data_IF_587027741203
#
_entry.id   IF_587027741203
#
_cell.length_a   1.000
_cell.length_b   1.000
_cell.length_c   1.000
_cell.angle_alpha   90.00
_cell.angle_beta   90.00
_cell.angle_gamma   90.00
#
_symmetry.space_group_name_H-M   'P 1'
#
loop_
_entity.id
_entity.type
_entity.pdbx_description
1 polymer ?
#
# COMPACT_ATOMS: atom_id res chain seq x y z
N UNK A 1 -12.39 18.99 -14.07
CA UNK A 1 -11.71 18.80 -12.76
C UNK A 1 -11.41 20.05 -11.96
N UNK A 2 -12.72 20.20 -11.01
CA UNK A 2 -12.12 21.68 -10.31
C UNK A 2 -11.21 21.38 -9.08
N UNK A 3 -10.27 22.20 -8.98
CA UNK A 3 -9.56 22.11 -8.02
C UNK A 3 -10.19 21.57 -6.67
N UNK A 4 -11.49 21.96 -6.33
CA UNK A 4 -12.53 21.06 -5.18
C UNK A 4 -12.46 20.13 -5.45
N UNK A 5 -12.88 19.72 -6.06
CA UNK A 5 -13.39 18.34 -6.68
C UNK A 5 -11.71 16.89 -6.50
N UNK A 6 -10.49 18.26 -7.44
CA UNK A 6 -9.46 17.18 -6.88
C UNK A 6 -9.15 16.88 -5.65
N UNK A 7 -9.05 18.39 -4.58
CA UNK A 7 -8.83 18.11 -3.43
C UNK A 7 -9.43 16.81 -2.83
N UNK A 8 -10.76 16.94 -2.95
CA UNK A 8 -11.80 15.91 -2.09
C UNK A 8 -11.47 14.54 -2.83
N UNK A 9 -11.23 14.26 -3.96
CA UNK A 9 -10.53 13.01 -5.11
C UNK A 9 -9.45 12.70 -3.96
N UNK A 10 -8.20 13.16 -3.29
CA UNK A 10 -7.15 13.01 -2.84
C UNK A 10 -7.02 12.50 -1.56
N UNK A 11 -8.17 12.97 -0.65
CA UNK A 11 -8.57 12.49 0.33
C UNK A 11 -9.37 11.03 0.35
N UNK A 12 -10.26 10.97 -0.42
CA UNK A 12 -10.78 9.43 -0.93
C UNK A 12 -9.87 8.35 -1.13
N UNK A 13 -8.34 8.82 -1.43
CA UNK A 13 -7.53 7.85 -2.16
C UNK A 13 -7.21 6.94 -1.27
N UNK A 14 -6.79 7.89 -0.19
CA UNK A 14 -5.76 7.22 1.07
C UNK A 14 -6.76 6.38 2.12
N UNK A 15 -6.14 5.34 2.06
CA UNK A 15 -6.78 3.79 2.51
C UNK A 15 -5.63 4.40 3.85
N UNK A 16 -6.71 3.47 5.05
CA UNK A 16 -6.57 3.34 6.20
C UNK A 16 -5.10 1.84 6.02
N UNK A 17 -4.13 2.43 7.20
CA UNK A 17 -2.98 1.19 7.81
C UNK A 17 -3.83 -0.27 8.21
N UNK A 18 -3.78 -1.18 7.55
CA UNK A 18 -4.56 -2.50 8.54
C UNK A 18 -3.02 -2.71 9.65
N UNK A 19 -3.16 -3.69 10.28
CA UNK A 19 -2.94 -4.27 11.69
C UNK A 19 -1.60 -4.97 10.64
N UNK A 20 -0.97 -5.37 11.79
CA UNK A 20 0.47 -6.18 10.95
C UNK A 20 0.50 -7.61 10.12
N UNK A 21 -0.78 -8.68 11.35
CA UNK A 21 -0.89 -9.58 10.74
C UNK A 21 -2.10 -9.39 9.38
N UNK A 22 -2.77 -8.81 9.37
CA UNK A 22 -3.61 -8.22 7.37
C UNK A 22 -2.71 -8.25 6.65
N UNK A 23 -1.37 -7.36 7.09
CA UNK A 23 -0.43 -7.04 6.23
C UNK A 23 0.14 -8.54 5.18
N UNK A 24 0.19 -9.15 6.26
CA UNK A 24 1.38 -10.63 6.60
C UNK A 24 0.67 -11.87 5.68
N UNK A 25 -1.48 -11.18 6.53
CA UNK A 25 -1.88 -12.22 5.32
C UNK A 25 -1.88 -12.19 4.31
N UNK A 26 -2.03 -10.86 3.24
CA UNK A 26 -2.14 -10.24 1.98
C UNK A 26 -0.65 -10.80 1.77
N UNK A 27 -0.04 -10.44 1.97
CA UNK A 27 1.60 -10.89 0.96
C UNK A 27 1.31 -12.46 0.83
N UNK A 28 1.12 -13.42 1.98
CA UNK A 28 0.92 -14.75 1.80
C UNK A 28 -0.12 -15.14 0.86
N UNK A 29 -1.51 -14.34 0.61
CA UNK A 29 -2.38 -14.68 -0.01
C UNK A 29 -2.01 -14.27 -1.77
N UNK A 30 -1.17 -13.62 -1.96
CA UNK A 30 -0.64 -12.83 -2.83
C UNK A 30 0.51 -13.86 -3.98
N UNK A 31 1.21 -14.73 -2.87
CA UNK A 31 2.36 -15.68 -3.03
C UNK A 31 3.58 -14.70 -3.28
N UNK A 32 3.34 -13.85 -2.71
CA UNK A 32 4.96 -12.45 -2.72
C UNK A 32 5.68 -12.85 -1.18
N UNK A 33 7.05 -12.36 -1.52
CA UNK A 33 8.31 -12.05 -0.77
C UNK A 33 8.00 -10.85 -0.09
N UNK A 34 8.55 -11.09 1.29
CA UNK A 34 8.43 -9.72 1.92
C UNK A 34 9.29 -8.79 1.27
N UNK A 35 10.55 -9.20 0.33
CA UNK A 35 11.26 -8.54 -0.83
C UNK A 35 10.65 -7.70 -1.48
N UNK A 36 9.71 -8.31 -2.39
CA UNK A 36 8.73 -8.22 -3.77
C UNK A 36 8.01 -7.22 -3.01
N UNK A 37 7.25 -7.51 -1.48
CA UNK A 37 6.26 -6.24 -1.08
C UNK A 37 6.83 -5.05 -0.91
N UNK A 38 8.39 -5.12 -0.41
CA UNK A 38 9.18 -3.68 -0.34
C UNK A 38 9.55 -2.92 -1.57
N UNK A 39 9.62 -3.72 -2.93
CA UNK A 39 9.77 -2.72 -4.10
C UNK A 39 8.75 -2.84 -4.64
N UNK A 40 7.41 -3.49 -4.47
CA UNK A 40 6.03 -2.97 -4.79
C UNK A 40 6.07 -1.52 -4.35
N UNK A 41 6.19 -1.51 -2.99
CA UNK A 41 5.72 -0.47 -1.66
C UNK A 41 6.30 0.90 -2.24
N UNK A 42 7.64 0.50 -3.30
CA UNK A 42 8.57 1.94 -3.41
C UNK A 42 9.90 1.97 -2.30
N UNK A 43 10.01 0.58 -1.27
CA UNK A 43 10.59 0.80 -0.09
C UNK A 43 12.24 0.52 -0.65
N UNK A 44 13.34 1.70 -0.25
CA UNK A 44 14.47 1.51 -0.43
C UNK A 44 15.38 0.24 0.20
N UNK A 45 15.05 -0.16 1.20
CA UNK A 45 15.24 -1.40 2.21
C UNK A 45 14.05 -2.49 2.36
N UNK A 46 14.58 -3.79 1.67
CA UNK A 46 14.16 -4.98 1.54
C UNK A 46 13.45 -5.63 3.32
N UNK A 47 13.86 -4.85 4.42
CA UNK A 47 13.58 -5.26 5.69
C UNK A 47 12.51 -4.64 6.38
N UNK A 48 11.84 -3.60 5.53
CA UNK A 48 11.15 -2.90 6.33
C UNK A 48 10.03 -3.13 6.46
N UNK A 49 9.80 -4.05 4.75
CA UNK A 49 8.35 -4.50 5.14
C UNK A 49 7.83 -5.51 6.39
N UNK A 50 9.17 -6.55 6.67
CA UNK A 50 9.18 -7.30 8.03
C UNK A 50 8.98 -6.71 9.05
N UNK A 51 9.55 -5.65 9.13
CA UNK A 51 8.72 -4.57 10.28
C UNK A 51 7.37 -3.98 9.97
N UNK A 52 6.79 -3.47 9.12
CA UNK A 52 5.38 -3.76 9.31
C UNK A 52 4.57 -4.77 9.57
N UNK A 53 5.35 -6.45 9.27
CA UNK A 53 4.13 -7.17 9.43
C UNK A 53 4.73 -7.84 10.89
N UNK A 54 5.42 -7.41 11.63
CA UNK A 54 6.06 -7.48 12.86
C UNK A 54 5.41 -6.04 13.63
N UNK A 55 4.80 -5.37 13.48
CA UNK A 55 3.98 -4.30 14.20
C UNK A 55 5.12 -3.55 14.32
N UNK A 56 6.61 -4.02 14.65
CA UNK A 56 8.02 -2.89 15.00
C UNK A 56 7.86 -1.23 13.79
N UNK A 57 7.02 -1.53 13.05
CA UNK A 57 6.88 0.03 12.66
C UNK A 57 5.51 -0.42 11.61
N UNK A 58 4.45 0.69 11.24
CA UNK A 58 3.97 1.07 10.54
C UNK A 58 3.67 1.58 9.28
N UNK A 59 3.40 1.43 7.96
CA UNK A 59 3.72 2.23 6.71
C UNK A 59 2.47 3.40 6.98
N UNK A 60 2.98 4.45 6.40
CA UNK A 60 1.95 5.49 6.50
C UNK A 60 1.06 5.62 4.96
N UNK A 61 -0.14 5.84 5.30
CA UNK A 61 -1.37 5.96 4.34
C UNK A 61 -0.55 6.08 3.00
N UNK A 62 0.25 7.01 2.40
CA UNK A 62 0.77 7.19 1.45
C UNK A 62 1.50 5.88 0.81
N UNK A 63 2.35 5.43 1.52
CA UNK A 63 2.86 3.72 1.23
C UNK A 63 2.25 3.10 0.90
N UNK A 64 0.92 2.75 2.03
CA UNK A 64 0.13 1.94 2.12
C UNK A 64 -0.82 2.19 0.88
N UNK A 65 -1.27 2.93 0.51
CA UNK A 65 -2.40 3.25 -0.59
C UNK A 65 -1.42 3.04 -1.98
N UNK A 66 -0.20 3.26 -2.18
CA UNK A 66 0.59 2.48 -3.30
C UNK A 66 0.83 1.61 -3.55
N UNK A 67 1.16 0.57 -2.42
CA UNK A 67 1.22 -0.72 -2.59
C UNK A 67 -0.16 -1.41 -2.99
N UNK A 68 -0.89 -1.10 -2.36
CA UNK A 68 -2.66 -2.01 -2.69
C UNK A 68 -2.76 -1.15 -4.30
N UNK A 69 -2.42 0.21 -4.66
CA UNK A 69 -2.93 0.32 -6.11
C UNK A 69 -1.83 -0.67 -7.14
N UNK A 70 -0.65 -0.61 -6.69
CA UNK A 70 0.52 -1.32 -7.45
C UNK A 70 0.04 -2.93 -7.53
N UNK A 71 -0.82 -3.18 -6.50
CA UNK A 71 -1.01 -4.82 -6.35
C UNK A 71 -2.70 -5.00 -7.19
N UNK A 72 -3.06 -3.97 -7.48
CA UNK A 72 -4.42 -3.99 -7.73
C UNK A 72 -5.54 -4.56 -6.45
N UNK A 73 -5.45 -3.94 -5.58
CA UNK A 73 -6.58 -4.32 -4.33
C UNK A 73 -6.68 -3.06 -3.81
N UNK A 74 -6.92 -1.61 -4.67
CA UNK A 74 -7.41 -0.57 -3.98
C UNK A 74 -8.85 -0.80 -4.14
N UNK A 75 -9.41 -0.41 -3.20
CA UNK A 75 -11.23 -0.61 -3.43
C UNK A 75 -12.04 0.17 -4.59
N UNK A 76 -11.17 1.79 -4.76
CA UNK A 76 -11.89 2.59 -5.63
C UNK A 76 -11.30 3.03 -7.16
N UNK A 77 -9.92 2.56 -6.97
CA UNK A 77 -8.91 2.79 -7.99
C UNK A 77 -8.26 1.63 -8.32
N UNK A 78 -7.67 2.54 -10.24
CA UNK A 78 -6.99 1.42 -10.45
C UNK A 78 -5.67 2.56 -11.15
N UNK A 79 -4.15 1.91 -10.94
CA UNK A 79 -3.60 1.86 -12.15
C UNK A 79 -3.39 1.52 -13.35
N UNK A 80 -3.98 2.98 -14.13
CA UNK A 80 -3.90 2.56 -15.90
C UNK A 80 -2.36 2.80 -16.27
N UNK A 81 -1.85 1.73 -16.79
CA UNK A 81 -0.65 1.80 -18.16
C UNK A 81 -0.88 2.86 -19.13
N UNK A 82 -0.08 3.92 -19.28
CA UNK A 82 -0.28 4.65 -20.78
C UNK A 82 0.74 3.93 -21.67
#
# INVERSE_FOLDING_TARGET
MSFAEMYNQSKELLLEVPDPEFIKELRLSLGLSAKECSKIAGLNDAAIWNKYENGTRSPNAQTWTFFCLAIGKHPQFDLQKH
#
